data_IF_530859358289
#
_entry.id   IF_530859358289
#
_cell.length_a   1.000
_cell.length_b   1.000
_cell.length_c   1.000
_cell.angle_alpha   90.00
_cell.angle_beta   90.00
_cell.angle_gamma   90.00
#
_symmetry.space_group_name_H-M   'P 1'
#
loop_
_entity.id
_entity.type
_entity.pdbx_description
1 polymer ?
#
# COMPACT_ATOMS: atom_id res chain seq x y z
N UNK A 1 -77.82 -22.84 -23.06
CA UNK A 1 -78.00 -22.48 -21.58
C UNK A 1 -77.73 -23.41 -20.81
N UNK A 2 -76.49 -23.87 -20.20
CA UNK A 2 -76.10 -24.43 -19.40
C UNK A 2 -76.29 -23.85 -17.65
N UNK A 3 -76.98 -24.55 -17.24
CA UNK A 3 -76.75 -23.67 -15.72
C UNK A 3 -76.01 -24.41 -14.80
N UNK A 4 -75.03 -23.83 -14.84
CA UNK A 4 -74.03 -24.61 -13.62
C UNK A 4 -74.27 -24.07 -12.11
N UNK A 5 -75.51 -25.05 -11.01
CA UNK A 5 -75.24 -24.84 -10.64
C UNK A 5 -74.19 -25.44 -9.10
N UNK A 6 -73.87 -24.55 -8.65
CA UNK A 6 -73.23 -24.76 -7.34
C UNK A 6 -73.91 -25.36 -5.94
N UNK A 7 -73.56 -26.62 -5.48
CA UNK A 7 -74.32 -26.99 -4.00
C UNK A 7 -73.52 -26.24 -2.81
N UNK A 8 -74.00 -24.77 -2.61
CA UNK A 8 -73.17 -24.01 -1.53
C UNK A 8 -73.58 -24.30 0.04
N UNK A 9 -72.74 -25.36 0.26
CA UNK A 9 -73.03 -24.84 1.56
C UNK A 9 -71.95 -24.77 2.49
N UNK A 10 -72.87 -23.57 2.70
CA UNK A 10 -71.75 -22.44 3.93
C UNK A 10 -70.73 -23.12 4.70
N UNK A 11 -70.42 -24.83 5.08
CA UNK A 11 -69.76 -24.74 5.69
C UNK A 11 -68.24 -25.27 5.25
N UNK A 12 -68.10 -25.39 3.85
CA UNK A 12 -67.69 -25.71 3.01
C UNK A 12 -66.57 -24.09 2.91
N UNK A 13 -67.11 -23.10 2.32
CA UNK A 13 -66.48 -21.93 2.47
C UNK A 13 -65.67 -20.94 2.97
N UNK A 14 -66.07 -21.57 4.17
CA UNK A 14 -65.24 -20.77 5.55
C UNK A 14 -63.30 -21.84 5.38
N UNK A 15 -63.92 -23.41 5.23
CA UNK A 15 -62.42 -23.79 5.49
C UNK A 15 -61.53 -23.67 4.41
N UNK A 16 -62.19 -23.44 3.17
CA UNK A 16 -61.63 -23.28 1.90
C UNK A 16 -61.12 -22.01 2.10
N UNK A 17 -61.66 -20.74 2.62
CA UNK A 17 -60.76 -19.31 3.11
C UNK A 17 -60.23 -19.48 3.90
N UNK A 18 -59.45 -20.27 4.89
CA UNK A 18 -58.80 -20.28 5.68
C UNK A 18 -57.95 -20.94 4.79
N UNK A 19 -57.60 -22.10 4.44
CA UNK A 19 -56.53 -23.03 3.67
C UNK A 19 -56.20 -21.97 3.01
N UNK A 20 -56.67 -21.04 2.24
CA UNK A 20 -56.35 -19.95 1.07
C UNK A 20 -55.64 -19.46 2.07
N UNK A 21 -56.16 -18.43 2.81
CA UNK A 21 -55.52 -17.72 3.61
C UNK A 21 -53.71 -17.82 4.83
N UNK A 22 -54.10 -19.28 4.95
CA UNK A 22 -52.54 -20.11 5.33
C UNK A 22 -52.09 -20.23 4.32
N UNK A 23 -52.17 -20.87 3.17
CA UNK A 23 -51.18 -20.53 2.04
C UNK A 23 -50.67 -19.27 1.64
N UNK A 24 -51.29 -18.06 1.58
CA UNK A 24 -51.20 -16.85 1.48
C UNK A 24 -50.26 -16.22 2.43
N UNK A 25 -50.15 -16.70 3.66
CA UNK A 25 -49.60 -15.97 5.14
C UNK A 25 -48.12 -17.10 4.77
N UNK A 26 -48.35 -18.39 4.31
CA UNK A 26 -46.65 -19.09 4.11
C UNK A 26 -45.72 -18.55 2.43
N UNK A 27 -46.76 -18.38 2.24
CA UNK A 27 -45.97 -18.22 0.64
C UNK A 27 -45.60 -16.04 0.86
N UNK A 28 -46.24 -15.45 1.51
CA UNK A 28 -45.84 -14.22 2.08
C UNK A 28 -44.48 -13.84 2.84
N UNK A 29 -44.10 -14.99 4.43
CA UNK A 29 -43.40 -15.30 5.31
C UNK A 29 -42.44 -15.28 4.29
N UNK A 30 -42.35 -17.01 3.41
CA UNK A 30 -41.30 -16.99 2.54
C UNK A 30 -40.56 -16.38 1.70
N UNK A 31 -41.15 -15.24 0.77
CA UNK A 31 -41.08 -13.97 0.31
C UNK A 31 -40.35 -12.76 1.40
N UNK A 32 -40.56 -12.48 2.47
CA UNK A 32 -40.08 -12.04 3.65
C UNK A 32 -38.59 -12.60 3.81
N UNK A 33 -38.59 -13.95 3.83
CA UNK A 33 -37.34 -14.26 4.59
C UNK A 33 -36.36 -14.59 3.35
N UNK A 34 -36.73 -14.62 2.39
CA UNK A 34 -35.80 -14.37 1.34
C UNK A 34 -35.23 -13.06 1.10
N UNK A 35 -36.43 -12.26 0.87
CA UNK A 35 -35.91 -10.50 0.68
C UNK A 35 -34.71 -10.39 2.10
N UNK A 36 -34.95 -10.76 3.17
CA UNK A 36 -34.17 -10.25 4.29
C UNK A 36 -32.67 -11.32 4.30
N UNK A 37 -33.18 -12.27 3.67
CA UNK A 37 -31.53 -13.12 3.55
C UNK A 37 -30.67 -12.30 2.40
N UNK A 38 -31.46 -12.11 1.20
CA UNK A 38 -30.75 -11.05 0.62
C UNK A 38 -29.94 -9.49 0.70
N UNK A 39 -30.69 -9.12 1.84
CA UNK A 39 -30.12 -7.75 2.50
C UNK A 39 -29.14 -8.18 3.64
N UNK A 40 -29.50 -9.11 4.25
CA UNK A 40 -28.43 -9.62 5.10
C UNK A 40 -26.87 -10.17 4.33
N UNK A 41 -27.00 -10.39 3.09
CA UNK A 41 -26.17 -10.98 2.73
C UNK A 41 -25.39 -9.98 1.90
N UNK A 42 -25.97 -8.67 1.33
CA UNK A 42 -25.07 -7.85 0.96
C UNK A 42 -24.92 -6.73 1.75
N UNK A 43 -25.57 -6.55 2.66
CA UNK A 43 -25.07 -5.78 4.51
C UNK A 43 -24.28 -6.64 4.44
N UNK A 44 -23.62 -7.94 4.73
CA UNK A 44 -22.31 -8.59 5.52
C UNK A 44 -20.98 -8.57 4.11
N UNK A 45 -21.47 -8.41 2.78
CA UNK A 45 -20.63 -8.02 2.01
C UNK A 45 -20.15 -6.57 1.89
N UNK A 46 -20.78 -5.44 2.75
CA UNK A 46 -20.51 -4.12 2.39
C UNK A 46 -19.55 -4.25 3.74
N UNK A 47 -19.83 -4.59 4.66
CA UNK A 47 -19.19 -4.91 5.80
C UNK A 47 -17.88 -5.47 6.45
N UNK A 48 -17.50 -6.38 5.03
CA UNK A 48 -16.33 -6.83 4.49
C UNK A 48 -15.54 -6.47 3.75
N UNK A 49 -15.88 -4.99 3.16
CA UNK A 49 -15.45 -4.65 2.04
C UNK A 49 -14.25 -3.50 2.29
N UNK A 50 -13.24 -3.93 2.16
CA UNK A 50 -11.50 -3.15 2.60
C UNK A 50 -11.08 -2.99 0.97
N UNK A 51 -10.41 -1.88 1.31
CA UNK A 51 -9.70 -1.67 0.50
C UNK A 51 -8.05 -2.42 0.31
N UNK A 52 -7.80 -3.16 -0.89
CA UNK A 52 -6.68 -3.82 -1.18
C UNK A 52 -5.31 -3.50 -1.42
N UNK A 53 -4.54 -3.42 -0.38
CA UNK A 53 -3.35 -2.76 -0.26
C UNK A 53 -2.68 -3.41 -1.40
N UNK A 54 -1.42 -2.63 -2.54
CA UNK A 54 -0.62 -3.53 -3.51
C UNK A 54 0.70 -4.41 -2.89
N UNK A 55 0.78 -5.68 -3.48
CA UNK A 55 1.82 -6.33 -3.20
C UNK A 55 3.59 -6.11 -4.22
N UNK A 56 4.25 -6.15 -3.46
CA UNK A 56 5.33 -5.74 -4.43
C UNK A 56 5.78 -7.14 -5.22
N UNK A 57 5.16 -8.19 -5.44
CA UNK A 57 5.22 -9.49 -6.36
C UNK A 57 4.62 -8.69 -7.30
N UNK A 58 3.28 -7.68 -7.37
CA UNK A 58 2.77 -7.17 -8.71
C UNK A 58 3.39 -6.60 -9.32
N UNK A 59 4.22 -5.64 -8.56
CA UNK A 59 5.76 -4.99 -9.11
C UNK A 59 6.33 -5.72 -10.23
N UNK A 60 7.14 -6.54 -9.58
CA UNK A 60 8.14 -7.37 -9.80
C UNK A 60 7.38 -8.51 -11.00
N UNK A 61 6.30 -8.69 -11.12
CA UNK A 61 5.74 -9.80 -12.28
C UNK A 61 5.74 -9.04 -13.83
N UNK A 62 5.58 -7.27 -13.58
CA UNK A 62 5.67 -6.84 -15.20
C UNK A 62 6.96 -6.26 -15.10
N UNK A 63 7.79 -6.34 -14.73
CA UNK A 63 9.31 -5.60 -14.44
C UNK A 63 10.80 -6.83 -15.51
N UNK A 64 10.90 -6.35 -16.30
CA UNK A 64 11.85 -7.25 -17.11
C UNK A 64 12.77 -6.44 -16.66
N UNK A 65 13.51 -7.26 -15.72
CA UNK A 65 14.54 -6.89 -15.00
C UNK A 65 15.40 -8.71 -14.63
N UNK A 66 16.48 -8.31 -14.96
CA UNK A 66 18.16 -9.52 -14.97
C UNK A 66 18.24 -9.68 -13.32
N UNK A 67 18.02 -10.97 -12.67
CA UNK A 67 18.36 -10.90 -10.88
C UNK A 67 19.74 -12.04 -11.45
N UNK A 68 20.54 -11.79 -10.19
CA UNK A 68 21.78 -12.72 -10.03
C UNK A 68 20.72 -13.78 -9.02
N UNK A 69 21.35 -14.88 -9.02
CA UNK A 69 21.08 -16.20 -8.24
C UNK A 69 22.19 -16.48 -7.23
N UNK A 70 23.09 -15.74 -7.61
CA UNK A 70 24.21 -15.83 -6.48
C UNK A 70 25.38 -15.17 -6.98
N UNK A 71 26.57 -15.08 -5.80
CA UNK A 71 28.00 -13.93 -6.03
C UNK A 71 28.60 -14.37 -7.30
N UNK A 72 28.41 -15.34 -7.83
CA UNK A 72 29.06 -15.59 -9.51
C UNK A 72 28.59 -15.17 -10.52
N UNK A 73 29.24 -14.24 -11.68
CA UNK A 73 28.63 -13.52 -12.43
C UNK A 73 27.71 -14.19 -13.78
N UNK A 74 27.86 -15.73 -13.50
CA UNK A 74 26.79 -16.58 -14.65
C UNK A 74 25.67 -17.27 -14.82
N UNK A 75 25.05 -16.47 -13.50
CA UNK A 75 23.80 -17.50 -13.11
C UNK A 75 22.96 -15.76 -13.40
N UNK A 76 22.52 -15.48 -14.52
CA UNK A 76 21.30 -14.01 -14.12
C UNK A 76 19.90 -14.93 -14.69
N UNK A 77 18.99 -14.29 -14.17
CA UNK A 77 17.56 -15.16 -14.79
C UNK A 77 17.02 -13.91 -14.41
N UNK A 78 15.51 -13.61 -15.19
CA UNK A 78 14.53 -12.52 -14.59
C UNK A 78 13.56 -12.73 -13.37
N UNK A 79 14.01 -11.09 -12.66
CA UNK A 79 13.27 -11.75 -11.12
C UNK A 79 12.14 -11.75 -11.18
N UNK A 80 11.52 -12.96 -10.20
CA UNK A 80 10.78 -13.81 -10.36
C UNK A 80 9.56 -13.34 -8.95
N UNK A 81 8.33 -13.45 -9.00
CA UNK A 81 7.53 -12.75 -7.55
C UNK A 81 8.19 -13.44 -6.32
N UNK A 82 8.27 -14.75 -6.60
CA UNK A 82 8.95 -15.44 -5.76
C UNK A 82 10.62 -15.56 -5.27
N UNK A 83 11.24 -14.80 -5.82
CA UNK A 83 12.39 -14.21 -5.70
C UNK A 83 12.73 -13.12 -4.64
N UNK A 84 10.83 -12.58 -4.42
CA UNK A 84 10.59 -11.56 -2.72
C UNK A 84 10.81 -12.31 -1.85
N UNK A 85 11.54 -12.10 -0.53
CA UNK A 85 11.68 -12.45 0.62
C UNK A 85 10.08 -12.05 1.22
N UNK A 86 9.44 -13.48 1.86
CA UNK A 86 8.08 -13.29 2.70
C UNK A 86 8.99 -12.33 3.95
N UNK A 87 8.11 -11.39 4.61
CA UNK A 87 8.11 -11.24 6.19
C UNK A 87 8.13 -12.50 6.98
N UNK A 88 8.54 -12.94 7.77
CA UNK A 88 7.94 -13.65 8.96
C UNK A 88 7.12 -12.74 9.54
N UNK A 89 5.67 -13.73 10.14
CA UNK A 89 4.75 -13.30 10.41
C UNK A 89 4.18 -12.25 11.50
N UNK A 90 5.47 -12.65 12.20
CA UNK A 90 5.50 -11.93 13.75
C UNK A 90 6.09 -10.43 13.37
N UNK A 91 7.41 -10.30 12.27
CA UNK A 91 8.19 -9.39 11.51
C UNK A 91 7.19 -7.81 11.09
N UNK A 92 6.22 -8.35 11.31
CA UNK A 92 5.33 -7.04 10.57
C UNK A 92 4.54 -6.44 11.96
N UNK A 93 5.13 -5.54 12.81
CA UNK A 93 4.19 -5.00 13.62
C UNK A 93 3.86 -3.66 13.15
N UNK A 94 2.66 -3.18 12.73
CA UNK A 94 2.21 -2.10 12.08
C UNK A 94 2.84 -0.67 13.04
N UNK A 95 3.37 0.54 12.37
CA UNK A 95 3.53 1.46 13.47
C UNK A 95 2.92 3.09 12.77
N UNK A 96 3.10 3.74 14.12
CA UNK A 96 2.43 5.16 13.40
C UNK A 96 2.80 5.49 12.07
N UNK A 97 1.94 6.31 11.29
CA UNK A 97 2.22 6.73 10.26
C UNK A 97 3.47 7.30 9.60
N UNK A 98 3.80 8.30 10.79
CA UNK A 98 5.27 8.96 10.38
C UNK A 98 6.23 8.10 10.81
N UNK A 99 6.32 7.04 11.88
CA UNK A 99 7.35 6.00 11.89
C UNK A 99 7.52 5.32 10.48
N UNK A 100 6.09 4.78 9.68
CA UNK A 100 5.96 3.98 8.56
C UNK A 100 6.96 4.72 7.73
N UNK A 101 6.32 5.58 7.46
CA UNK A 101 7.12 7.13 6.43
C UNK A 101 7.97 6.80 6.62
N UNK A 102 9.10 7.17 7.32
CA UNK A 102 10.30 7.30 8.16
C UNK A 102 10.95 6.18 7.87
N UNK A 103 10.91 4.93 8.24
CA UNK A 103 11.17 3.57 7.87
C UNK A 103 11.31 3.37 6.43
N UNK A 104 10.17 3.40 5.83
CA UNK A 104 10.36 3.16 4.16
C UNK A 104 11.64 3.77 3.84
N UNK A 105 11.19 5.38 3.91
CA UNK A 105 12.63 6.03 3.56
C UNK A 105 14.17 5.79 3.55
N UNK A 106 14.06 5.13 4.53
CA UNK A 106 15.50 4.49 5.36
C UNK A 106 15.87 3.29 4.79
N UNK A 107 14.66 2.25 4.34
CA UNK A 107 15.23 1.27 3.55
C UNK A 107 14.74 1.38 1.90
N UNK A 108 14.71 2.69 1.32
CA UNK A 108 14.75 3.13 0.31
C UNK A 108 16.25 3.06 -0.09
N UNK A 109 16.25 4.34 0.98
CA UNK A 109 17.89 4.73 0.98
C UNK A 109 19.15 3.68 0.93
N UNK A 110 18.75 2.76 1.96
CA UNK A 110 19.47 1.46 1.89
C UNK A 110 19.64 0.41 1.00
N UNK A 111 18.47 0.58 0.05
CA UNK A 111 18.64 -0.38 -1.08
C UNK A 111 19.57 0.17 -2.28
N UNK A 112 18.73 1.53 -2.21
CA UNK A 112 19.64 2.19 -3.55
C UNK A 112 21.35 2.25 -3.12
N UNK A 113 22.02 2.44 -1.70
CA UNK A 113 23.33 2.36 -1.76
C UNK A 113 23.93 1.08 -1.42
N UNK A 114 23.22 0.17 -1.45
CA UNK A 114 23.44 -1.28 -1.33
C UNK A 114 23.74 -1.69 -3.03
N UNK A 115 22.80 -0.84 -3.13
CA UNK A 115 22.87 -1.50 -5.47
C UNK A 115 24.07 -0.74 -5.75
N UNK A 116 24.10 -0.01 -5.30
CA UNK A 116 24.86 1.49 -6.06
C UNK A 116 26.50 0.95 -5.40
N UNK A 117 26.68 0.70 -4.28
CA UNK A 117 27.84 -0.01 -3.55
C UNK A 117 28.88 -0.35 -4.74
N UNK A 118 28.53 -1.40 -5.24
CA UNK A 118 29.95 -1.91 -6.22
C UNK A 118 30.57 -0.95 -7.25
N UNK A 119 29.79 0.43 -8.05
CA UNK A 119 30.31 0.99 -8.67
C UNK A 119 30.74 2.11 -8.14
N UNK A 120 30.25 2.38 -6.74
CA UNK A 120 30.61 3.41 -6.03
C UNK A 120 32.13 3.58 -5.25
N UNK A 121 32.33 2.07 -5.25
CA UNK A 121 33.72 1.44 -4.73
C UNK A 121 34.85 1.49 -5.28
N UNK A 122 34.80 2.05 -6.94
CA UNK A 122 35.26 2.18 -7.80
C UNK A 122 35.53 3.43 -8.67
N UNK A 123 34.45 3.56 -8.07
CA UNK A 123 33.99 5.22 -8.72
C UNK A 123 34.99 6.42 -7.87
N UNK A 124 36.24 7.18 -9.24
CA UNK A 124 36.74 8.46 -8.03
C UNK A 124 36.08 9.65 -8.04
N UNK A 125 36.77 9.99 -6.44
CA UNK A 125 35.54 10.73 -5.70
C UNK A 125 36.24 12.25 -6.08
N UNK A 126 35.51 12.41 -7.22
CA UNK A 126 35.69 13.63 -8.33
C UNK A 126 34.48 14.62 -7.56
N UNK A 127 35.11 15.36 -7.50
CA UNK A 127 33.37 16.85 -7.08
C UNK A 127 32.76 17.38 -8.04
N UNK A 128 31.56 17.06 -7.97
CA UNK A 128 30.40 17.49 -9.34
C UNK A 128 30.73 18.66 -8.39
N UNK A 129 29.64 19.41 -7.33
CA UNK A 129 29.43 20.30 -6.82
C UNK A 129 29.15 20.69 -5.72
N UNK A 130 29.16 21.95 -5.20
CA UNK A 130 28.94 22.13 -3.21
C UNK A 130 28.18 22.84 -3.15
N UNK A 131 27.42 22.18 -1.78
CA UNK A 131 26.37 22.69 -1.89
C UNK A 131 26.90 24.42 -0.81
N UNK A 132 26.17 25.35 -1.52
CA UNK A 132 26.51 26.80 -0.41
C UNK A 132 26.31 27.09 0.87
N UNK A 133 27.07 27.28 1.75
CA UNK A 133 27.20 27.66 2.83
C UNK A 133 27.51 26.01 3.97
N UNK A 134 27.81 25.15 3.11
CA UNK A 134 28.16 23.73 4.12
C UNK A 134 29.46 24.30 4.02
N UNK A 135 29.71 23.23 5.06
CA UNK A 135 31.34 22.97 5.83
C UNK A 135 32.23 22.53 4.45
N UNK A 136 32.03 22.20 3.42
CA UNK A 136 33.02 22.05 2.36
C UNK A 136 32.80 23.37 1.31
N UNK A 137 32.10 24.03 1.49
CA UNK A 137 31.73 25.53 0.61
C UNK A 137 33.06 26.48 1.54
N UNK A 138 33.03 26.55 2.52
CA UNK A 138 33.60 27.28 3.65
C UNK A 138 35.03 26.70 3.86
N UNK A 139 35.39 25.25 3.43
CA UNK A 139 36.52 25.19 3.31
C UNK A 139 37.16 25.59 1.79
N UNK A 140 36.43 25.88 0.87
CA UNK A 140 36.80 26.31 -0.15
C UNK A 140 37.05 25.06 -1.14
N UNK A 141 36.02 24.30 -0.98
CA UNK A 141 36.42 22.93 -2.14
C UNK A 141 35.75 23.59 -3.10
N UNK A 142 35.86 22.86 -4.25
CA UNK A 142 35.39 23.43 -5.51
C UNK A 142 35.04 22.20 -6.42
N UNK A 143 33.96 22.55 -7.37
CA UNK A 143 33.47 21.96 -9.00
C UNK A 143 35.01 21.06 -9.73
N UNK A 144 35.01 19.91 -9.90
CA UNK A 144 36.53 19.81 -10.26
C UNK A 144 37.65 18.88 -9.29
N UNK A 145 37.39 19.05 -7.64
CA UNK A 145 38.67 18.69 -6.61
C UNK A 145 38.31 17.33 -6.67
N UNK A 146 39.90 16.72 -6.94
CA UNK A 146 39.50 14.82 -6.60
C UNK A 146 40.02 14.89 -5.34
N UNK A 147 39.21 14.05 -4.26
CA UNK A 147 39.61 14.06 -2.86
C UNK A 147 40.29 12.83 -2.63
N UNK A 148 41.61 13.12 -2.31
CA UNK A 148 42.84 12.46 -2.09
C UNK A 148 43.12 11.60 -0.51
N UNK A 149 42.33 12.55 0.41
CA UNK A 149 42.14 11.97 1.73
C UNK A 149 41.73 12.73 2.45
N UNK A 150 40.86 12.17 3.42
CA UNK A 150 40.38 12.69 4.65
C UNK A 150 40.96 12.57 5.71
N UNK A 151 41.01 13.22 7.11
CA UNK A 151 42.05 12.83 7.50
C UNK A 151 43.17 12.30 7.49
N UNK A 152 43.48 11.73 8.10
CA UNK A 152 44.63 9.99 7.99
C UNK A 152 44.41 9.47 6.92
N UNK A 153 42.61 9.48 6.49
CA UNK A 153 42.47 8.06 5.69
C UNK A 153 42.48 8.49 4.07
N UNK A 154 43.31 7.66 3.38
CA UNK A 154 43.19 7.65 1.85
C UNK A 154 42.23 7.04 1.28
N UNK A 155 41.75 7.95 0.42
CA UNK A 155 40.76 8.30 -0.13
C UNK A 155 40.90 7.76 -2.11
N UNK A 156 40.30 6.43 -2.35
CA UNK A 156 40.65 5.96 -3.85
C UNK A 156 38.83 6.17 -4.35
N UNK A 157 37.98 5.97 -3.29
CA UNK A 157 36.06 6.13 -4.22
C UNK A 157 35.56 6.84 -3.78
N UNK A 158 34.57 7.31 -4.49
CA UNK A 158 33.45 8.21 -3.51
C UNK A 158 32.72 7.01 -2.75
N UNK A 159 32.73 5.98 -2.33
CA UNK A 159 32.19 4.85 -1.17
C UNK A 159 33.46 5.07 -0.41
N UNK A 160 35.00 5.15 -0.20
CA UNK A 160 35.71 5.41 0.68
C UNK A 160 35.61 6.84 0.93
N UNK A 161 35.29 7.90 0.50
CA UNK A 161 34.87 9.20 1.26
C UNK A 161 33.67 9.35 1.99
N UNK A 162 32.68 8.68 1.29
CA UNK A 162 31.67 8.32 2.73
C UNK A 162 31.71 7.92 4.05
N UNK A 163 32.56 6.72 3.72
CA UNK A 163 33.08 6.01 4.86
C UNK A 163 33.66 6.09 6.07
N UNK A 164 34.62 6.91 5.61
CA UNK A 164 35.65 8.02 6.16
C UNK A 164 35.19 8.87 6.99
N UNK A 165 34.29 9.66 6.69
CA UNK A 165 33.64 10.84 7.76
C UNK A 165 32.63 10.27 8.64
N UNK A 166 31.63 8.84 8.21
CA UNK A 166 31.12 8.56 8.80
C UNK A 166 31.65 6.80 9.95
N UNK A 167 33.04 7.27 9.96
CA UNK A 167 34.04 6.24 10.70
C UNK A 167 34.40 6.86 11.98
N UNK A 168 34.64 8.15 11.41
CA UNK A 168 35.46 9.33 12.47
C UNK A 168 34.60 10.50 12.74
N UNK A 169 33.36 10.20 13.35
CA UNK A 169 32.40 11.50 13.63
C UNK A 169 33.51 12.74 14.24
N UNK A 170 33.65 13.61 13.54
CA UNK A 170 34.56 14.71 13.84
C UNK A 170 33.74 16.42 13.29
N UNK A 171 33.80 17.25 14.12
CA UNK A 171 32.71 19.05 13.94
C UNK A 171 34.57 19.19 13.02
N UNK A 172 35.74 19.03 12.84
CA UNK A 172 36.70 19.38 12.26
C UNK A 172 37.66 17.90 11.37
N UNK A 173 37.37 18.32 10.01
CA UNK A 173 38.21 17.18 9.62
C UNK A 173 38.73 18.24 8.38
N UNK A 174 40.49 17.44 8.20
CA UNK A 174 41.29 18.19 6.87
C UNK A 174 41.17 17.26 5.64
N UNK A 175 41.21 17.93 4.99
CA UNK A 175 40.77 17.06 3.45
C UNK A 175 42.37 17.55 2.39
N UNK A 176 42.59 16.92 2.00
CA UNK A 176 43.97 16.91 0.82
C UNK A 176 43.03 16.67 -0.55
N UNK A 177 43.39 17.64 -1.53
CA UNK A 177 42.45 17.66 -2.78
C UNK A 177 43.65 17.86 -3.73
N UNK A 178 43.39 17.37 -4.78
CA UNK A 178 44.30 18.02 -6.31
C UNK A 178 42.76 18.84 -6.96
N UNK A 179 42.96 19.83 -7.99
CA UNK A 179 42.84 20.52 -8.48
C UNK A 179 43.47 20.37 -9.59
N UNK A 180 42.53 20.85 -10.99
CA UNK A 180 43.06 21.03 -11.91
C UNK A 180 44.17 19.89 -12.78
N UNK A 181 44.33 19.00 -11.74
CA UNK A 181 45.38 17.99 -12.35
C UNK A 181 46.92 18.42 -11.63
N UNK A 182 46.99 19.62 -10.59
CA UNK A 182 47.59 19.95 -10.45
C UNK A 182 47.54 20.24 -8.69
N UNK A 183 48.99 19.68 -8.24
CA UNK A 183 49.22 19.86 -7.01
C UNK A 183 48.48 19.50 -5.90
N UNK A 184 48.51 19.29 -4.54
CA UNK A 184 48.07 18.99 -3.61
C UNK A 184 47.57 20.31 -2.70
N UNK A 185 46.05 19.99 -2.29
CA UNK A 185 45.77 21.38 -1.70
C UNK A 185 45.24 20.74 -0.57
N UNK A 186 45.34 21.45 0.85
CA UNK A 186 44.85 20.68 2.17
C UNK A 186 43.94 22.19 2.30
N UNK A 187 43.01 21.27 2.51
CA UNK A 187 41.89 22.35 3.53
C UNK A 187 40.95 21.33 4.48
N UNK A 188 40.53 22.35 5.46
CA UNK A 188 39.78 22.40 6.95
C UNK A 188 38.62 22.24 6.47
N UNK A 189 37.89 21.35 7.03
CA UNK A 189 36.06 21.27 6.73
C UNK A 189 35.64 21.81 8.52
N UNK A 190 35.12 22.70 8.69
CA UNK A 190 34.56 22.86 9.99
C UNK A 190 33.03 23.15 10.14
N UNK A 191 32.69 22.67 11.00
CA UNK A 191 31.20 22.38 10.90
C UNK A 191 30.55 23.71 12.04
N UNK A 192 29.56 25.02 11.63
CA UNK A 192 29.56 25.44 12.33
C UNK A 192 28.81 25.88 13.47
N UNK A 193 27.68 24.41 13.44
CA UNK A 193 26.78 24.36 14.52
C UNK A 193 28.12 23.52 15.55
N UNK A 194 28.81 23.03 15.27
CA UNK A 194 29.80 22.16 16.29
C UNK A 194 29.79 20.63 16.03
N UNK A 195 28.54 19.85 15.26
CA UNK A 195 27.65 19.04 14.92
C UNK A 195 29.14 17.78 13.98
N UNK A 196 29.22 17.04 14.37
CA UNK A 196 30.06 15.97 13.38
C UNK A 196 29.83 16.39 11.93
N UNK A 197 30.96 16.84 11.05
CA UNK A 197 30.40 16.05 9.27
C UNK A 197 30.72 14.81 9.35
N UNK A 198 29.42 14.64 8.37
CA UNK A 198 29.07 13.49 7.93
C UNK A 198 29.16 13.28 6.59
N UNK A 199 29.06 11.91 5.46
CA UNK A 199 28.83 12.41 4.08
C UNK A 199 27.29 13.26 3.68
N UNK A 200 26.08 13.36 4.94
CA UNK A 200 24.47 13.75 4.51
C UNK A 200 25.51 15.50 4.72
N UNK A 201 25.84 16.01 5.52
CA UNK A 201 26.21 17.13 5.42
C UNK A 201 27.39 18.02 5.74
N UNK A 202 28.59 16.95 4.45
CA UNK A 202 29.70 17.91 3.85
C UNK A 202 29.56 18.67 2.99
N UNK A 203 28.24 18.95 2.11
CA UNK A 203 28.14 19.96 1.08
C UNK A 203 28.72 19.29 -0.43
N UNK A 204 29.57 18.05 -0.12
CA UNK A 204 29.84 17.33 -1.50
C UNK A 204 29.17 16.71 -2.27
N UNK A 205 29.10 16.95 -3.12
CA UNK A 205 28.22 16.04 -4.35
C UNK A 205 29.25 15.53 -5.56
N UNK A 206 29.76 14.00 -5.59
CA UNK A 206 30.36 13.65 -6.41
C UNK A 206 29.84 13.79 -7.72
N UNK A 207 30.94 13.49 -9.22
CA UNK A 207 30.29 13.06 -10.09
C UNK A 207 30.26 11.72 -10.16
N UNK A 208 29.22 10.82 -9.99
CA UNK A 208 28.96 9.22 -9.87
C UNK A 208 28.34 9.16 -11.68
N UNK A 209 28.51 7.79 -11.81
CA UNK A 209 27.82 7.52 -13.42
C UNK A 209 26.48 7.67 -13.30
N UNK A 210 25.31 7.74 -14.21
CA UNK A 210 23.73 7.96 -14.03
C UNK A 210 22.89 6.99 -13.38
N UNK A 211 23.42 5.60 -13.91
CA UNK A 211 23.08 4.36 -12.99
C UNK A 211 22.93 4.28 -11.25
N UNK A 212 24.25 5.18 -10.80
CA UNK A 212 24.62 4.68 -9.46
C UNK A 212 24.01 5.78 -8.57
N UNK A 213 23.54 5.62 -7.69
CA UNK A 213 22.75 6.76 -6.46
C UNK A 213 23.39 6.55 -5.06
N UNK A 214 23.53 7.37 -4.52
CA UNK A 214 24.31 7.67 -2.88
C UNK A 214 22.98 8.36 -2.11
N UNK A 215 22.62 8.18 -0.99
CA UNK A 215 21.78 8.61 -0.54
C UNK A 215 21.90 8.58 1.07
N UNK A 216 22.00 9.90 1.83
CA UNK A 216 22.69 9.78 2.93
C UNK A 216 21.30 10.10 3.47
N UNK A 217 21.85 9.71 4.78
CA UNK A 217 20.26 9.73 6.14
C UNK A 217 19.08 11.38 5.64
N UNK A 218 20.04 12.58 5.55
CA UNK A 218 19.55 13.81 5.69
C UNK A 218 18.75 13.49 4.15
N UNK A 219 18.97 12.75 3.11
CA UNK A 219 18.44 12.86 1.70
C UNK A 219 16.91 11.75 2.03
N UNK A 220 16.97 10.98 2.64
CA UNK A 220 16.07 9.77 3.19
C UNK A 220 15.08 10.64 4.23
N UNK A 221 15.10 11.77 5.25
CA UNK A 221 14.05 12.62 5.56
C UNK A 221 13.72 13.63 4.82
N UNK A 222 14.67 14.27 3.58
CA UNK A 222 13.92 15.06 2.93
C UNK A 222 13.08 14.47 1.91
N UNK A 223 13.41 13.23 1.92
CA UNK A 223 12.23 12.62 0.79
C UNK A 223 10.97 11.77 1.41
N UNK A 224 11.48 11.44 2.62
CA UNK A 224 10.26 10.97 3.74
C UNK A 224 9.34 13.00 3.39
N UNK A 225 9.82 13.70 4.03
CA UNK A 225 8.81 14.94 4.11
C UNK A 225 8.18 15.48 2.93
N UNK A 226 8.94 14.91 1.51
CA UNK A 226 8.31 15.21 0.57
C UNK A 226 7.20 14.65 -0.29
N UNK A 227 7.36 13.30 0.50
CA UNK A 227 6.47 12.00 0.47
C UNK A 227 4.73 12.48 1.42
N UNK A 228 5.13 13.59 2.12
CA UNK A 228 4.19 13.38 2.79
C UNK A 228 3.84 14.87 2.86
N UNK A 229 4.37 15.71 1.73
CA UNK A 229 3.59 17.04 1.32
C UNK A 229 3.20 16.70 0.07
N UNK A 230 3.41 16.00 -1.21
CA UNK A 230 3.06 15.76 -2.36
C UNK A 230 2.30 14.31 -2.55
N UNK A 231 2.29 13.17 -1.91
CA UNK A 231 1.99 11.95 -1.77
C UNK A 231 0.59 11.60 -0.99
N UNK A 232 1.06 12.22 0.34
CA UNK A 232 -0.01 11.60 1.15
C UNK A 232 -1.39 12.16 0.98
N UNK A 233 -1.70 13.53 1.01
CA UNK A 233 -3.02 14.06 0.79
C UNK A 233 -3.70 13.80 -0.10
N UNK A 234 -3.31 13.73 -1.32
CA UNK A 234 -3.70 12.37 -2.28
C UNK A 234 -4.61 11.30 -1.64
N UNK A 235 -3.96 10.50 -0.61
CA UNK A 235 -4.75 9.27 -0.20
C UNK A 235 -5.53 9.59 1.00
N UNK A 236 -6.84 9.26 0.90
CA UNK A 236 -8.02 9.79 2.18
C UNK A 236 -7.39 9.04 3.26
N UNK A 237 -7.57 9.94 4.89
CA UNK A 237 -7.19 9.87 5.64
C UNK A 237 -6.97 8.87 6.82
N UNK A 238 -7.82 7.67 6.40
CA UNK A 238 -8.59 6.37 7.10
C UNK A 238 -7.69 5.51 6.00
N UNK A 239 -7.23 5.48 5.03
CA UNK A 239 -5.70 4.45 4.53
C UNK A 239 -4.40 4.89 4.15
N UNK A 240 -4.46 5.92 5.07
CA UNK A 240 -2.62 6.69 5.22
C UNK A 240 -2.19 5.75 5.98
N UNK A 241 -2.38 5.35 7.14
CA UNK A 241 -1.38 4.91 8.17
C UNK A 241 -1.27 3.07 7.26
N UNK A 242 -1.84 2.67 7.00
CA UNK A 242 -2.12 1.37 6.28
C UNK A 242 -1.11 1.67 4.77
N UNK A 243 -1.19 2.42 4.23
CA UNK A 243 -0.74 2.27 2.60
C UNK A 243 0.98 2.48 3.08
N UNK A 244 1.17 3.97 4.35
CA UNK A 244 2.64 3.71 4.52
C UNK A 244 3.04 2.73 5.16
N UNK A 245 2.40 1.92 5.97
CA UNK A 245 2.83 0.36 6.41
C UNK A 245 3.40 -0.46 5.20
N UNK A 246 2.18 -0.26 4.10
CA UNK A 246 2.69 -1.27 3.05
C UNK A 246 3.79 -0.78 2.19
N UNK A 247 3.97 0.57 2.51
CA UNK A 247 5.17 0.87 1.27
C UNK A 247 6.37 0.72 2.53
N UNK A 248 6.55 0.80 3.89
CA UNK A 248 7.83 -0.03 4.46
C UNK A 248 8.05 -0.95 4.03
N UNK A 249 7.18 -1.74 4.55
CA UNK A 249 7.42 -3.20 4.53
C UNK A 249 7.89 -3.78 2.76
N UNK A 250 7.46 -3.34 2.16
CA UNK A 250 7.70 -3.54 0.20
C UNK A 250 9.25 -2.61 0.08
N UNK A 251 9.41 -1.74 0.69
CA UNK A 251 10.84 -1.06 1.06
C UNK A 251 11.66 -2.00 1.80
N UNK A 252 11.31 -2.57 2.58
CA UNK A 252 12.27 -3.64 3.72
C UNK A 252 12.41 -4.71 2.64
N UNK A 253 11.01 -4.95 2.09
CA UNK A 253 11.29 -6.39 1.12
C UNK A 253 12.62 -6.11 0.20
N UNK A 254 12.25 -4.70 -0.67
CA UNK A 254 13.13 -4.55 -1.40
C UNK A 254 14.65 -4.69 -1.50
N UNK A 255 14.98 -4.10 -0.08
CA UNK A 255 16.56 -3.63 0.60
C UNK A 255 16.91 -4.88 0.41
N UNK A 256 15.82 -6.19 1.16
CA UNK A 256 16.83 -7.73 1.22
C UNK A 256 17.33 -8.16 -0.39
N UNK A 257 16.98 -7.24 -1.65
CA UNK A 257 17.07 -8.34 -2.58
C UNK A 257 17.99 -7.19 -3.34
N UNK A 258 18.79 -6.20 -2.73
CA UNK A 258 19.70 -5.21 -3.20
C UNK A 258 20.51 -6.03 -4.23
N UNK A 259 21.69 -6.70 -2.89
CA UNK A 259 22.35 -7.19 -3.87
C UNK A 259 22.61 -8.72 -4.79
N UNK A 260 21.25 -8.77 -4.90
CA UNK A 260 20.88 -9.59 -6.16
C UNK A 260 20.50 -9.07 -7.55
N UNK A 261 20.08 -7.35 -7.50
CA UNK A 261 19.43 -6.67 -8.39
C UNK A 261 20.72 -5.96 -9.16
N UNK A 262 22.19 -5.94 -8.77
CA UNK A 262 22.93 -5.69 -9.22
C UNK A 262 23.85 -6.58 -10.44
N UNK A 263 23.60 -5.75 -11.63
CA UNK A 263 24.93 -6.03 -12.86
C UNK A 263 25.77 -5.03 -12.86
N UNK A 264 27.17 -5.42 -12.20
CA UNK A 264 27.87 -4.57 -12.46
C UNK A 264 29.03 -4.83 -13.67
N UNK A 265 28.42 -5.61 -14.72
CA UNK A 265 28.76 -5.87 -15.67
C UNK A 265 27.87 -5.80 -17.41
N UNK A 266 26.80 -5.42 -17.04
CA UNK A 266 25.44 -5.37 -18.09
C UNK A 266 25.65 -3.94 -18.41
N UNK A 267 25.25 -4.00 -19.76
CA UNK A 267 24.88 -2.83 -20.60
C UNK A 267 23.15 -2.31 -20.12
N UNK A 268 22.51 -2.83 -19.48
CA UNK A 268 21.90 -2.25 -19.31
C UNK A 268 21.39 -2.58 -17.32
N UNK A 269 22.17 -2.07 -16.84
CA UNK A 269 21.91 -2.30 -15.22
C UNK A 269 20.85 -1.88 -14.66
N UNK A 270 20.33 -2.82 -13.46
CA UNK A 270 19.05 -2.58 -13.29
C UNK A 270 18.22 -1.69 -13.18
N UNK A 271 16.99 -2.24 -13.30
CA UNK A 271 15.03 -1.26 -14.17
C UNK A 271 14.53 -1.07 -12.48
N UNK A 272 14.98 -1.60 -11.56
CA UNK A 272 14.18 -1.66 -10.04
C UNK A 272 15.34 -0.08 -9.20
N UNK A 273 14.65 0.70 -9.18
CA UNK A 273 14.82 2.20 -8.24
C UNK A 273 13.72 2.00 -7.39
N UNK A 274 14.09 2.68 -6.11
CA UNK A 274 12.89 2.97 -5.34
C UNK A 274 11.73 3.72 -5.39
N UNK A 275 12.54 5.14 -6.33
CA UNK A 275 11.69 6.02 -7.15
C UNK A 275 10.41 5.07 -7.81
N UNK A 276 10.80 4.42 -8.53
CA UNK A 276 9.70 3.89 -9.34
C UNK A 276 8.98 2.90 -8.85
N UNK A 277 9.52 2.01 -7.56
CA UNK A 277 8.46 1.18 -6.94
C UNK A 277 7.93 2.49 -5.78
N UNK A 278 8.34 3.42 -5.43
CA UNK A 278 7.43 4.38 -4.69
C UNK A 278 6.18 5.12 -5.74
N UNK A 279 6.38 5.29 -6.96
CA UNK A 279 5.15 6.04 -7.72
C UNK A 279 4.74 4.93 -8.06
N UNK A 280 4.76 3.74 -8.46
CA UNK A 280 4.07 2.47 -8.74
C UNK A 280 3.00 2.69 -7.56
N UNK A 281 3.49 2.30 -6.13
CA UNK A 281 2.89 1.77 -4.80
C UNK A 281 1.87 3.04 -4.50
N UNK A 282 2.12 4.41 -4.75
CA UNK A 282 1.29 5.17 -4.89
C UNK A 282 0.16 4.92 -5.62
N UNK A 283 0.25 5.29 -7.13
CA UNK A 283 -0.60 5.01 -7.76
C UNK A 283 -1.40 3.75 -7.80
N UNK A 284 -0.93 2.67 -7.01
CA UNK A 284 -1.98 1.21 -7.19
C UNK A 284 -2.64 1.67 -6.20
N UNK A 285 -2.29 2.32 -4.59
CA UNK A 285 -3.40 2.87 -3.69
C UNK A 285 -3.89 3.78 -3.68
N UNK A 286 -4.05 4.53 -5.11
CA UNK A 286 -5.49 5.37 -5.39
C UNK A 286 -6.19 4.45 -6.32
N UNK A 287 -5.98 3.62 -7.16
CA UNK A 287 -6.39 2.62 -8.21
C UNK A 287 -7.64 1.68 -7.10
N UNK A 288 -6.93 1.37 -6.17
CA UNK A 288 -7.40 0.43 -4.94
C UNK A 288 -8.80 1.00 -4.12
N UNK A 289 -8.27 2.27 -3.80
CA UNK A 289 -9.07 2.83 -3.28
C UNK A 289 -10.52 3.63 -4.11
N UNK A 290 -10.33 3.86 -4.98
CA UNK A 290 -11.09 4.03 -6.46
C UNK A 290 -12.00 2.53 -6.54
N UNK A 291 -11.46 1.37 -6.84
CA UNK A 291 -12.11 0.38 -6.76
C UNK A 291 -13.12 -0.13 -5.55
N UNK A 292 -12.41 0.27 -4.49
CA UNK A 292 -13.35 0.36 -3.31
C UNK A 292 -14.35 0.37 -3.65
N UNK A 293 -14.79 2.25 -3.91
CA UNK A 293 -15.30 3.15 -3.79
C UNK A 293 -16.67 3.34 -5.07
N UNK A 294 -15.89 2.26 -6.13
CA UNK A 294 -16.67 2.02 -7.11
C UNK A 294 -17.60 0.75 -7.03
N UNK A 295 -16.57 -0.53 -6.02
CA UNK A 295 -17.60 -2.03 -5.27
C UNK A 295 -18.47 -1.55 -4.30
N UNK A 296 -18.32 -0.26 -3.09
CA UNK A 296 -19.04 0.07 -2.40
C UNK A 296 -20.40 0.68 -2.54
N UNK A 297 -20.55 1.52 -3.66
CA UNK A 297 -21.57 2.09 -4.36
C UNK A 297 -22.74 1.19 -5.42
N UNK A 298 -22.07 -0.35 -5.41
CA UNK A 298 -22.60 -1.10 -6.27
C UNK A 298 -23.22 -2.23 -5.39
N UNK A 299 -22.90 -2.22 -3.96
CA UNK A 299 -23.42 -3.00 -3.44
C UNK A 299 -24.13 -2.08 -2.49
N UNK A 300 -24.02 -0.80 -2.23
CA UNK A 300 -24.78 -0.03 -1.78
C UNK A 300 -26.54 0.51 -2.36
N UNK A 301 -25.99 0.29 -3.71
CA UNK A 301 -27.41 0.20 -4.35
C UNK A 301 -28.01 -1.08 -4.50
N UNK A 302 -27.62 -2.47 -4.56
CA UNK A 302 -28.05 -3.62 -3.96
C UNK A 302 -28.76 -3.24 -2.71
N UNK A 303 -27.88 -2.77 -2.03
CA UNK A 303 -28.93 -2.62 -0.53
C UNK A 303 -30.16 -2.02 -0.40
N UNK A 304 -30.24 -0.88 -1.04
CA UNK A 304 -31.22 -0.16 -1.22
C UNK A 304 -32.43 -0.57 -2.42
N UNK A 305 -31.99 -1.67 -3.04
CA UNK A 305 -32.67 -2.05 -3.71
C UNK A 305 -33.42 -3.25 -3.13
N UNK A 306 -32.84 -4.23 -2.30
CA UNK A 306 -33.12 -5.17 -1.52
C UNK A 306 -33.90 -4.66 -0.19
N UNK A 307 -33.91 -3.48 0.54
CA UNK A 307 -34.31 -2.62 1.13
C UNK A 307 -35.81 -2.44 0.92
N UNK A 308 -35.97 -1.95 -0.49
CA UNK A 308 -37.75 -2.07 -0.93
C UNK A 308 -37.83 -3.14 -0.89
N UNK A 309 -37.83 -4.09 -1.33
CA UNK A 309 -38.24 -5.07 -2.02
C UNK A 309 -38.41 -6.17 -0.75
N UNK A 310 -37.43 -5.67 0.68
CA UNK A 310 -38.16 -6.38 1.77
C UNK A 310 -39.24 -5.74 2.39
N UNK A 311 -39.20 -3.99 2.29
CA UNK A 311 -40.29 -3.47 2.43
C UNK A 311 -41.67 -3.82 2.06
N UNK A 312 -41.58 -4.45 0.90
CA UNK A 312 -42.61 -4.63 -0.35
C UNK A 312 -43.55 -6.14 0.71
N UNK A 313 -42.63 -7.13 0.90
CA UNK A 313 -42.43 -8.29 1.52
C UNK A 313 -43.00 -8.08 2.92
N UNK A 314 -42.98 -7.01 3.48
CA UNK A 314 -43.15 -7.04 4.98
C UNK A 314 -44.43 -6.17 4.70
N UNK A 315 -45.07 -5.28 3.82
CA UNK A 315 -46.48 -5.39 3.83
C UNK A 315 -47.14 -6.47 3.53
N UNK A 316 -47.01 -6.95 2.30
CA UNK A 316 -47.54 -7.97 1.80
C UNK A 316 -47.50 -9.03 2.93
N UNK A 317 -46.97 -9.61 4.01
CA UNK A 317 -47.00 -10.45 5.11
C UNK A 317 -47.62 -10.26 6.51
N UNK A 318 -47.96 -8.56 6.61
CA UNK A 318 -48.91 -7.47 7.48
C UNK A 318 -50.25 -7.68 7.09
N UNK A 319 -50.37 -7.65 5.44
CA UNK A 319 -51.66 -7.66 4.84
C UNK A 319 -52.22 -9.22 5.19
N UNK A 320 -51.35 -10.34 5.07
CA UNK A 320 -51.32 -12.15 4.62
C UNK A 320 -51.94 -12.22 5.90
N UNK A 321 -51.46 -11.36 7.27
CA UNK A 321 -51.43 -11.91 8.37
C UNK A 321 -52.89 -11.41 8.96
N UNK A 322 -53.28 -10.51 8.65
CA UNK A 322 -54.36 -9.87 9.38
C UNK A 322 -55.55 -10.43 8.34
N UNK A 323 -55.01 -10.94 7.23
CA UNK A 323 -56.74 -11.62 5.95
C UNK A 323 -56.60 -13.44 7.16
N UNK A 324 -55.61 -13.84 7.66
CA UNK A 324 -55.44 -15.10 8.19
C UNK A 324 -56.68 -14.48 9.85
N UNK A 325 -55.94 -13.99 10.43
CA UNK A 325 -56.49 -14.00 11.18
C UNK A 325 -58.20 -13.50 11.30
N UNK A 326 -58.54 -12.96 10.60
CA UNK A 326 -60.09 -12.89 10.24
C UNK A 326 -60.48 -14.18 9.88
N UNK A 327 -59.85 -14.67 8.53
CA UNK A 327 -60.37 -16.18 8.57
C UNK A 327 -60.63 -17.04 9.59
N UNK A 328 -59.24 -17.11 10.75
CA UNK A 328 -59.38 -17.98 11.75
C UNK A 328 -60.81 -17.77 12.91
N UNK A 329 -61.05 -16.03 12.50
CA UNK A 329 -62.06 -15.71 13.84
C UNK A 329 -63.54 -16.31 12.73
N UNK A 330 -63.90 -16.16 11.34
CA UNK A 330 -64.74 -16.62 10.82
C UNK A 330 -65.37 -17.74 10.98
N UNK A 331 -63.81 -18.85 10.89
CA UNK A 331 -64.36 -20.23 10.96
C UNK A 331 -64.33 -20.71 12.43
N UNK A 332 -63.90 -20.12 13.30
CA UNK A 332 -64.33 -20.39 14.88
C UNK A 332 -65.08 -20.24 15.31
N UNK A 333 -65.99 -19.06 14.97
CA UNK A 333 -67.59 -18.17 15.12
C UNK A 333 -68.29 -19.71 14.22
N UNK A 334 -68.13 -19.64 12.60
CA UNK A 334 -69.31 -20.87 12.36
C UNK A 334 -69.49 -21.90 13.04
N UNK A 335 -67.93 -22.33 13.91
CA UNK A 335 -67.87 -23.73 13.89
C UNK A 335 -68.61 -23.45 15.60
N UNK A 336 -68.76 -22.65 16.52
CA UNK A 336 -69.60 -22.48 17.75
C UNK A 336 -70.90 -22.37 16.95
N UNK A 337 -71.55 -21.78 16.15
CA UNK A 337 -72.87 -21.32 15.73
C UNK A 337 -73.26 -23.11 15.36
N UNK A 338 -72.69 -24.26 14.60
CA UNK A 338 -72.67 -25.30 14.40
C UNK A 338 -72.85 -26.03 15.32
N UNK A 339 -72.29 -25.93 16.49
CA UNK A 339 -72.26 -26.66 17.99
C UNK A 339 -73.31 -26.46 18.83
N UNK A 340 -74.36 -25.36 18.47
CA UNK A 340 -75.20 -24.93 19.03
C UNK A 340 -76.59 -25.05 18.54
N UNK A 341 -76.48 -25.62 17.52
CA UNK A 341 -77.93 -26.40 16.66
C UNK A 341 -78.18 -28.21 16.48
N UNK A 342 -77.15 -28.31 17.52
CA UNK A 342 -76.97 -29.98 17.64
C UNK A 342 -77.86 -30.34 18.96
#
# INVERSE_FOLDING_TARGET
MLKIQFPRTQKGIYFWFLAFSSFLLFVSLATLLAAAGELSSSSSDLKNLKVVMPNLEEYVSYQAIDFRLNNTTLNTRRLKPSDIPKLADDAIVPVSLDDAVNRAFQYFAEFENKRSGPILTVTPPSVESVESGSPADAAGVKPGDLILYVGSNKIESVMGYYQALNEKLSSEISLKLQRNKQGTISVAMKSLNRTPITGGNSGITFAIPPEAVYLTEQDSKRMADQYRREMLPAISVDWRTEAANNLMQSAKRLNLISKGVVDPSGTSSAKIRAKDVLNWQHKKVLESIDAYFSQRRKIENKNAFYLTGMGDAVVGFVCSLVIFVIAGALYWYQRRIAGKKS
#
